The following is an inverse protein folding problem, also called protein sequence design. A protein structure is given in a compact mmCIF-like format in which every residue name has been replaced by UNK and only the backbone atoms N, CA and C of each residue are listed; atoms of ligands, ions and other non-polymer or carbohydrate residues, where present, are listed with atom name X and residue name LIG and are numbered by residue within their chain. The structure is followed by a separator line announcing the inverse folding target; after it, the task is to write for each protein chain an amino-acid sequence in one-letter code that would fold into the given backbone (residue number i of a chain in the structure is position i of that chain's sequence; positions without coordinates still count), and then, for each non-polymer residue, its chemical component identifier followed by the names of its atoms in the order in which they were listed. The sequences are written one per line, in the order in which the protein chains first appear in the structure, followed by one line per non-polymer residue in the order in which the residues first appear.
data_IF_025002712565
#
_entry.id   IF_025002712565
#
_cell.length_a   1.000
_cell.length_b   1.000
_cell.length_c   1.000
_cell.angle_alpha   90.00
_cell.angle_beta   90.00
_cell.angle_gamma   90.00
#
_symmetry.space_group_name_H-M   'P 1'
#
loop_
_entity.id
_entity.type
_entity.pdbx_description
1 polymer ?
#
# COMPACT_ATOMS: atom_id res chain seq x y z
N UNK A 1 -0.47 -14.59 6.23
CA UNK A 1 -0.73 -13.30 4.92
C UNK A 1 -1.07 -12.42 5.31
N UNK A 2 -0.93 -11.14 5.14
CA UNK A 2 -1.30 -9.94 5.03
C UNK A 2 -1.92 -9.16 4.19
N UNK A 3 -3.26 -8.90 4.09
CA UNK A 3 -3.99 -8.38 2.90
C UNK A 3 -2.97 -6.98 2.87
N UNK A 4 -3.39 -6.26 1.29
CA UNK A 4 -2.91 -5.11 1.30
C UNK A 4 -4.02 -4.12 1.94
N UNK A 5 -3.41 -3.46 2.46
CA UNK A 5 -4.15 -2.65 3.55
C UNK A 5 -5.52 -1.58 2.70
N UNK A 6 -4.71 -1.28 1.56
CA UNK A 6 -5.90 -0.42 0.87
C UNK A 6 -6.99 -0.98 0.03
N UNK A 7 -6.61 -2.37 -0.50
CA UNK A 7 -7.55 -3.17 -1.62
C UNK A 7 -7.96 -4.49 -0.86
N UNK A 8 -7.30 -4.42 0.40
CA UNK A 8 -7.85 -6.30 0.83
C UNK A 8 -6.99 -7.58 -0.36
N UNK A 9 -6.73 -6.96 -1.10
CA UNK A 9 -6.04 -7.89 -1.98
C UNK A 9 -4.74 -8.79 -1.66
N UNK A 10 -4.47 -9.53 -2.67
CA UNK A 10 -3.02 -10.81 -2.00
C UNK A 10 -1.99 -9.72 -2.81
N UNK A 11 -1.41 -9.49 -1.41
CA UNK A 11 -0.20 -8.90 -1.34
C UNK A 11 0.81 -10.44 -1.89
N UNK A 12 1.08 -10.01 -3.22
CA UNK A 12 2.32 -10.65 -3.97
C UNK A 12 3.58 -10.89 -3.12
N UNK A 13 3.59 -9.73 -2.35
CA UNK A 13 4.88 -9.24 -1.40
C UNK A 13 6.04 -11.01 -1.28
N UNK A 14 6.76 -10.92 -2.13
CA UNK A 14 7.49 -12.56 -1.49
C UNK A 14 8.04 -12.70 -0.41
N UNK A 15 7.17 -12.67 0.81
CA UNK A 15 7.97 -12.33 2.14
C UNK A 15 8.81 -13.91 2.44
N UNK A 16 8.62 -14.66 1.31
CA UNK A 16 9.00 -16.45 1.44
C UNK A 16 10.56 -15.71 0.94
N UNK A 17 10.66 -14.78 -0.01
CA UNK A 17 12.50 -14.72 -0.20
C UNK A 17 12.46 -13.28 0.04
N UNK A 18 12.64 -12.47 0.89
CA UNK A 18 12.64 -11.06 1.11
C UNK A 18 13.58 -10.46 0.11
N UNK A 19 14.64 -10.65 -0.56
CA UNK A 19 15.25 -10.06 -1.84
C UNK A 19 14.49 -9.68 -3.04
N UNK A 20 13.69 -10.41 -3.31
CA UNK A 20 12.92 -10.26 -4.76
C UNK A 20 11.93 -10.09 -4.61
N UNK A 21 10.98 -9.09 -4.09
CA UNK A 21 9.94 -8.43 -4.25
C UNK A 21 10.23 -6.79 -5.38
N UNK A 22 8.92 -6.76 -5.92
CA UNK A 22 9.32 -5.79 -6.99
C UNK A 22 9.66 -4.29 -5.95
N UNK A 23 9.00 -4.44 -5.16
CA UNK A 23 8.64 -3.06 -4.06
C UNK A 23 10.43 -2.51 -3.35
N UNK A 24 11.71 -3.09 -3.55
CA UNK A 24 12.76 -2.61 -3.75
C UNK A 24 13.41 -2.02 -4.72
N UNK A 25 13.02 -2.20 -5.78
CA UNK A 25 13.14 -1.83 -7.14
C UNK A 25 12.18 -0.72 -7.76
N UNK A 26 11.51 -0.19 -6.74
CA UNK A 26 10.26 0.73 -7.17
C UNK A 26 9.75 1.77 -5.87
N UNK A 27 9.95 2.73 -6.29
CA UNK A 27 9.58 4.35 -5.36
C UNK A 27 8.42 4.31 -4.74
N UNK A 28 8.33 3.65 -3.78
CA UNK A 28 7.04 3.98 -2.83
C UNK A 28 6.72 5.41 -2.65
N UNK A 29 5.69 5.80 -2.91
CA UNK A 29 5.44 7.44 -2.08
C UNK A 29 5.28 8.09 -0.72
N UNK A 30 6.05 8.11 0.06
CA UNK A 30 5.97 8.35 1.47
C UNK A 30 4.54 8.59 1.66
N UNK A 31 4.12 9.92 0.87
CA UNK A 31 2.60 10.71 0.93
C UNK A 31 1.53 9.27 1.29
N UNK A 32 1.97 8.55 0.35
CA UNK A 32 1.16 6.88 -0.18
C UNK A 32 1.25 6.43 1.54
N UNK A 33 2.74 5.93 2.12
CA UNK A 33 2.69 5.45 3.29
C UNK A 33 2.10 5.83 4.47
N UNK A 34 2.09 7.38 4.69
CA UNK A 34 1.58 8.31 5.37
C UNK A 34 -0.03 8.36 5.83
N UNK A 35 -0.68 7.30 4.76
CA UNK A 35 -2.01 7.10 4.65
C UNK A 35 -2.27 6.15 5.47
N UNK A 36 -1.11 4.68 5.33
CA UNK A 36 -1.71 3.60 6.68
C UNK A 36 -1.68 3.93 8.24
N UNK A 37 -2.57 3.51 8.88
CA UNK A 37 -2.72 3.17 10.17
C UNK A 37 -1.01 3.12 10.99
N UNK A 38 -1.01 4.07 12.38
CA UNK A 38 0.54 3.81 12.56
C UNK A 38 0.88 2.40 13.29
N UNK A 39 0.03 1.47 12.85
CA UNK A 39 0.16 0.02 13.45
C UNK A 39 0.72 -0.65 12.00
N UNK A 40 0.26 -0.09 11.23
CA UNK A 40 0.80 -0.66 9.73
C UNK A 40 1.76 -0.38 9.06
N UNK A 41 2.20 0.75 9.22
CA UNK A 41 3.58 1.45 8.72
C UNK A 41 4.70 1.08 8.99
N UNK A 42 5.78 0.54 8.11
CA UNK A 42 7.07 0.12 8.12
C UNK A 42 6.63 -1.33 8.50
N UNK A 43 5.04 -2.03 8.02
CA UNK A 43 5.14 -3.61 8.57
C UNK A 43 4.57 -3.99 7.92
N UNK A 44 3.21 -3.48 7.22
CA UNK A 44 2.49 -3.49 6.20
C UNK A 44 3.06 -4.04 4.67
N UNK A 45 2.89 -5.26 4.33
CA UNK A 45 2.92 -4.80 2.33
C UNK A 45 2.03 -4.46 1.72
N UNK A 46 2.39 -3.09 0.73
CA UNK A 46 1.47 -2.41 -0.15
C UNK A 46 1.50 -3.74 -1.44
N UNK A 47 0.43 -3.97 -2.31
CA UNK A 47 0.40 -4.35 -3.75
C UNK A 47 0.94 -3.66 -4.67
N UNK A 48 1.17 -3.43 -5.57
CA UNK A 48 2.14 -3.18 -6.65
C UNK A 48 0.90 -2.38 -7.42
N UNK A 49 -0.31 -2.81 -7.31
CA UNK A 49 -1.44 -2.44 -8.27
C UNK A 49 -1.98 -0.86 -7.16
N UNK A 50 -1.82 -1.38 -6.01
CA UNK A 50 -2.00 0.33 -5.42
C UNK A 50 -1.16 1.16 -5.45
N UNK A 51 -0.10 1.39 -5.64
CA UNK A 51 0.87 2.09 -5.95
C UNK A 51 1.13 2.69 -7.29
N UNK A 52 0.81 1.47 -7.95
CA UNK A 52 0.81 2.24 -9.62
C UNK A 52 -0.47 3.58 -9.59
N UNK A 53 -1.54 2.66 -8.68
CA UNK A 53 -2.76 3.75 -8.85
C UNK A 53 -2.78 5.18 -8.03
N UNK A 54 -2.36 4.96 -6.65
CA UNK A 54 -1.47 6.42 -6.02
C UNK A 54 -0.59 6.95 -7.33
N UNK A 55 0.64 6.46 -7.90
CA UNK A 55 1.58 7.24 -8.50
C UNK A 55 0.30 8.19 -9.70
N UNK A 56 -0.59 7.12 -10.69
CA UNK A 56 -1.39 8.03 -11.79
C UNK A 56 -2.42 8.99 -10.93
N UNK A 57 -2.77 8.62 -10.03
CA UNK A 57 -4.09 9.26 -9.23
C UNK A 57 -3.97 9.51 -7.58
N UNK A 58 -3.28 10.12 -7.50
CA UNK A 58 -2.42 10.36 -6.05
C UNK A 58 -3.58 10.95 -5.52
N UNK A 59 -5.03 11.98 -5.91
CA UNK A 59 -5.45 13.13 -5.35
C UNK A 59 -6.76 11.57 -5.21
N UNK A 60 -7.47 11.46 -5.67
CA UNK A 60 -8.58 10.47 -6.42
C UNK A 60 -8.24 9.31 -5.40
N UNK A 61 -7.17 8.78 -5.19
CA UNK A 61 -6.90 7.81 -4.16
C UNK A 61 -6.76 8.16 -3.02
N UNK A 62 -6.14 9.13 -2.35
CA UNK A 62 -6.64 9.48 -1.31
C UNK A 62 -7.96 9.55 -0.99
N UNK A 63 -8.74 10.24 -1.76
CA UNK A 63 -9.88 10.38 -1.53
C UNK A 63 -10.80 9.50 -1.15
N UNK A 64 -10.86 8.02 -2.00
CA UNK A 64 -11.33 6.68 -1.90
C UNK A 64 -10.88 6.32 -0.32
N UNK A 65 -9.56 6.46 -0.34
CA UNK A 65 -9.21 6.05 1.24
C UNK A 65 -9.21 6.63 2.74
N UNK A 66 -9.43 7.91 2.52
CA UNK A 66 -9.92 8.75 3.14
C UNK A 66 -11.06 8.40 3.47
N UNK A 67 -12.11 8.29 2.40
CA UNK A 67 -13.55 7.88 2.76
C UNK A 67 -13.49 6.32 3.49
N UNK A 68 -13.08 5.40 2.98
CA UNK A 68 -12.75 4.20 3.99
C UNK A 68 -12.71 3.81 5.61
N UNK A 69 -11.50 4.63 5.73
CA UNK A 69 -11.23 5.31 6.74
C UNK A 69 -11.95 5.71 7.50
N UNK A 70 -12.68 6.80 7.16
CA UNK A 70 -13.47 8.00 8.05
C UNK A 70 -14.97 7.18 8.32
N UNK A 71 -15.03 5.80 8.66
CA UNK A 71 -16.26 5.65 9.45
C UNK A 71 -15.42 4.93 10.84
N UNK A 72 -15.21 5.80 11.73
CA UNK A 72 -15.05 5.66 13.38
C UNK A 72 -16.53 5.71 13.57
#
# INVERSE_FOLDING_TARGET
MSACPFCQGEVSCGLTQSASCWCFSETIPEKMLALLPVEAQGVACICKMCVQAYQQQPIAFRERYDSLTGSQ
#
